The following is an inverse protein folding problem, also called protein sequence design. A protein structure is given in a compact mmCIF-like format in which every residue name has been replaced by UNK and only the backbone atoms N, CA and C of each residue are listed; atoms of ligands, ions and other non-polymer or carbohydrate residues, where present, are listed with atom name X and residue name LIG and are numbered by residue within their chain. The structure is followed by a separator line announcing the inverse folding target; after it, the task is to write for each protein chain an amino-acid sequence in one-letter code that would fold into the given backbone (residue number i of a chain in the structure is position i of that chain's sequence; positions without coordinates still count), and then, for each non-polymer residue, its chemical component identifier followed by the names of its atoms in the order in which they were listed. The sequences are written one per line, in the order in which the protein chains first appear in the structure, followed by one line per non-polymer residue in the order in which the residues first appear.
data_IF_171973947739
#
_entry.id   IF_171973947739
#
_cell.length_a   1.000
_cell.length_b   1.000
_cell.length_c   1.000
_cell.angle_alpha   90.00
_cell.angle_beta   90.00
_cell.angle_gamma   90.00
#
_symmetry.space_group_name_H-M   'P 1'
#
loop_
_entity.id
_entity.type
_entity.pdbx_description
1 polymer ?
#
# COMPACT_ATOMS: atom_id res chain seq x y z
N UNK A 1 15.24 -22.05 -18.50
CA UNK A 1 14.87 -21.29 -17.03
C UNK A 1 13.67 -21.82 -16.30
N UNK A 2 12.90 -22.54 -17.83
CA UNK A 2 11.13 -23.03 -16.95
C UNK A 2 11.44 -24.03 -16.28
N UNK A 3 12.66 -25.18 -16.01
CA UNK A 3 12.49 -25.94 -15.02
C UNK A 3 13.26 -25.92 -14.12
N UNK A 4 14.50 -24.72 -14.13
CA UNK A 4 15.47 -24.12 -13.23
C UNK A 4 15.79 -22.89 -13.66
N UNK A 5 15.15 -21.33 -12.67
CA UNK A 5 15.36 -20.06 -12.98
C UNK A 5 17.36 -20.57 -12.80
N UNK A 6 17.87 -20.65 -11.90
CA UNK A 6 19.56 -20.75 -11.52
C UNK A 6 20.11 -21.16 -13.16
N UNK A 7 19.39 -21.92 -14.19
CA UNK A 7 19.77 -22.16 -15.01
C UNK A 7 20.23 -21.07 -15.97
N UNK A 8 19.43 -19.94 -15.53
CA UNK A 8 19.98 -18.42 -16.19
C UNK A 8 21.71 -17.55 -15.79
N UNK A 9 22.30 -18.30 -14.78
CA UNK A 9 23.51 -17.97 -14.69
C UNK A 9 24.61 -18.32 -15.64
N UNK A 10 24.49 -19.64 -16.45
CA UNK A 10 24.94 -19.82 -17.00
C UNK A 10 24.59 -19.52 -18.91
N UNK A 11 23.59 -18.81 -18.76
CA UNK A 11 22.68 -17.80 -20.33
C UNK A 11 23.84 -17.00 -20.87
N UNK A 12 23.76 -16.74 -21.91
CA UNK A 12 24.70 -15.69 -22.44
C UNK A 12 24.61 -14.73 -22.47
N UNK A 13 24.94 -13.07 -22.38
CA UNK A 13 25.09 -12.13 -21.75
C UNK A 13 23.52 -11.63 -22.25
N UNK A 14 23.54 -12.20 -24.19
CA UNK A 14 22.05 -10.98 -24.29
C UNK A 14 20.71 -11.57 -23.53
N UNK A 15 20.81 -12.88 -23.67
CA UNK A 15 20.07 -13.77 -22.39
C UNK A 15 19.51 -13.40 -21.36
N UNK A 16 20.83 -13.09 -20.90
CA UNK A 16 20.58 -12.18 -19.26
C UNK A 16 20.21 -10.81 -19.27
N UNK A 17 20.02 -10.43 -20.68
CA UNK A 17 19.56 -8.85 -20.75
C UNK A 17 17.84 -8.97 -21.44
N UNK A 18 17.49 -9.94 -21.61
CA UNK A 18 16.09 -10.58 -22.17
C UNK A 18 15.53 -10.98 -21.27
N UNK A 19 13.96 -9.26 -20.92
CA UNK A 19 13.51 -9.20 -19.62
C UNK A 19 12.60 -10.23 -19.51
N UNK A 20 12.11 -11.08 -20.95
CA UNK A 20 11.39 -12.03 -20.91
C UNK A 20 11.35 -13.45 -20.38
N UNK A 21 12.50 -13.31 -20.78
CA UNK A 21 13.65 -14.95 -20.36
C UNK A 21 13.95 -15.22 -18.67
N UNK A 22 14.10 -13.62 -18.26
CA UNK A 22 14.65 -13.16 -16.78
C UNK A 22 13.36 -13.37 -16.13
N UNK A 23 12.45 -12.80 -16.35
CA UNK A 23 11.29 -12.78 -15.57
C UNK A 23 10.58 -14.19 -15.64
N UNK A 24 10.87 -14.88 -16.70
CA UNK A 24 9.94 -16.70 -16.43
C UNK A 24 11.45 -17.38 -15.12
N UNK A 25 12.59 -17.10 -15.64
CA UNK A 25 13.49 -17.63 -14.24
C UNK A 25 13.20 -17.26 -13.45
N UNK A 26 12.88 -15.79 -12.84
CA UNK A 26 12.13 -15.13 -11.69
C UNK A 26 11.30 -16.21 -10.75
N UNK A 27 10.41 -16.06 -12.04
CA UNK A 27 8.96 -16.74 -11.64
C UNK A 27 9.20 -18.35 -11.06
N UNK A 28 10.21 -18.98 -11.95
CA UNK A 28 10.34 -20.43 -11.39
C UNK A 28 11.28 -20.37 -10.06
N UNK A 29 11.99 -19.13 -9.40
CA UNK A 29 12.70 -18.87 -8.82
C UNK A 29 13.09 -17.39 -8.48
N UNK A 30 13.31 -16.62 -7.27
CA UNK A 30 12.97 -15.46 -7.43
C UNK A 30 14.24 -14.78 -7.32
N UNK A 31 15.44 -15.81 -6.39
CA UNK A 31 16.61 -15.47 -6.64
C UNK A 31 17.43 -15.35 -7.91
N UNK A 32 17.21 -16.01 -8.78
CA UNK A 32 17.49 -15.87 -10.23
C UNK A 32 17.94 -14.69 -10.43
N UNK A 33 17.29 -13.65 -10.50
CA UNK A 33 17.38 -12.28 -10.51
C UNK A 33 18.49 -11.65 -10.37
N UNK A 34 19.45 -12.23 -9.38
CA UNK A 34 20.79 -11.91 -9.23
C UNK A 34 21.83 -12.36 -10.79
N UNK A 35 21.44 -13.26 -11.50
CA UNK A 35 22.04 -13.37 -12.58
C UNK A 35 21.96 -12.78 -13.89
N UNK A 36 20.24 -11.44 -13.66
CA UNK A 36 20.14 -10.52 -14.74
C UNK A 36 21.38 -9.74 -15.02
N UNK A 37 21.58 -9.21 -15.77
CA UNK A 37 22.42 -8.00 -16.41
C UNK A 37 21.76 -7.26 -15.51
N UNK A 38 22.88 -5.78 -15.96
CA UNK A 38 22.83 -4.83 -14.65
C UNK A 38 21.96 -3.88 -15.14
N UNK A 39 21.79 -3.67 -16.54
CA UNK A 39 20.78 -3.08 -17.81
C UNK A 39 18.92 -3.28 -16.93
N UNK A 40 19.29 -4.77 -16.65
CA UNK A 40 17.90 -4.74 -16.04
C UNK A 40 17.56 -4.45 -14.72
N UNK A 41 18.97 -4.82 -13.91
CA UNK A 41 18.81 -4.75 -12.10
C UNK A 41 18.34 -3.27 -11.69
N UNK A 42 18.80 -2.77 -12.78
CA UNK A 42 18.61 -0.69 -13.05
C UNK A 42 17.39 -0.52 -13.07
N UNK A 43 16.79 -0.71 -14.41
CA UNK A 43 15.57 -0.99 -14.76
C UNK A 43 14.01 -1.02 -14.00
N UNK A 44 13.63 0.53 -13.48
CA UNK A 44 12.52 0.30 -12.66
C UNK A 44 11.18 -0.13 -13.37
N UNK A 45 10.78 -0.06 -14.67
CA UNK A 45 9.76 -0.60 -15.00
C UNK A 45 10.11 -2.41 -14.69
N UNK A 46 10.90 -2.55 -15.40
CA UNK A 46 11.34 -4.69 -15.59
C UNK A 46 11.12 -4.90 -13.86
N UNK A 47 11.56 -3.91 -12.64
CA UNK A 47 11.75 -4.14 -11.46
C UNK A 47 10.24 -4.41 -10.82
N UNK A 48 9.09 -3.25 -11.24
CA UNK A 48 7.98 -3.37 -11.10
C UNK A 48 7.06 -4.53 -11.50
N UNK A 49 7.46 -4.83 -13.03
CA UNK A 49 7.27 -6.08 -13.07
C UNK A 49 7.48 -7.28 -12.77
N UNK A 50 8.82 -7.71 -11.90
CA UNK A 50 9.22 -9.09 -11.42
C UNK A 50 8.60 -8.77 -9.91
N UNK A 51 8.43 -7.87 -9.48
CA UNK A 51 7.63 -7.73 -8.07
C UNK A 51 6.03 -7.85 -8.26
N UNK A 52 5.34 -7.52 -9.61
CA UNK A 52 4.21 -8.20 -9.41
C UNK A 52 3.89 -9.73 -10.24
N UNK A 53 4.93 -9.78 -10.61
CA UNK A 53 4.92 -11.20 -10.58
C UNK A 53 4.86 -12.13 -9.37
N UNK A 54 5.77 -11.64 -8.75
CA UNK A 54 6.07 -12.19 -7.37
C UNK A 54 4.95 -11.99 -6.67
N UNK A 55 3.81 -10.43 -6.53
CA UNK A 55 2.27 -10.34 -5.77
C UNK A 55 1.92 -10.96 -6.22
N UNK A 56 1.54 -11.31 -7.88
CA UNK A 56 0.56 -11.99 -8.37
C UNK A 56 0.94 -13.93 -8.11
N UNK A 57 2.21 -14.36 -7.91
CA UNK A 57 2.42 -15.86 -7.17
C UNK A 57 2.33 -15.93 -5.96
N UNK A 58 1.87 -15.05 -5.34
CA UNK A 58 1.90 -14.59 -3.81
C UNK A 58 0.25 -15.30 -3.50
N UNK A 59 -0.73 -14.35 -4.38
CA UNK A 59 -1.76 -14.42 -4.37
C UNK A 59 -2.62 -15.55 -4.71
N UNK A 60 -2.29 -15.91 -6.10
CA UNK A 60 -2.52 -17.46 -6.49
C UNK A 60 -2.08 -18.50 -5.83
N UNK A 61 -1.21 -18.10 -5.24
CA UNK A 61 -0.76 -19.36 -3.92
C UNK A 61 -1.25 -19.56 -2.84
N UNK A 62 -2.76 -19.27 -2.69
CA UNK A 62 -3.72 -19.54 -1.48
C UNK A 62 -4.19 -21.23 -1.57
N UNK A 63 -3.32 -21.66 -0.72
CA UNK A 63 -4.19 -22.40 -0.02
C UNK A 63 -2.96 -22.20 0.99
N UNK A 64 -3.64 -22.29 2.76
CA UNK A 64 -2.26 -21.53 3.82
C UNK A 64 -1.50 -22.09 4.12
N UNK A 65 -1.41 -23.60 3.47
CA UNK A 65 -0.04 -24.05 4.01
C UNK A 65 0.68 -23.37 2.73
N UNK A 66 0.49 -23.06 1.21
CA UNK A 66 1.47 -22.32 0.31
C UNK A 66 2.24 -20.94 0.89
N UNK A 67 1.21 -20.27 1.32
CA UNK A 67 1.78 -18.79 1.73
C UNK A 67 2.72 -18.96 2.84
N UNK A 68 2.44 -19.45 4.13
CA UNK A 68 3.51 -19.59 5.05
C UNK A 68 4.78 -19.79 4.57
N UNK A 69 4.90 -21.07 3.45
CA UNK A 69 6.10 -21.36 2.78
C UNK A 69 7.12 -20.29 2.06
N UNK A 70 6.26 -19.65 1.02
CA UNK A 70 6.21 -18.65 0.24
C UNK A 70 6.86 -17.53 1.37
N UNK A 71 6.47 -17.12 2.04
CA UNK A 71 6.70 -16.32 2.89
C UNK A 71 8.07 -16.06 3.72
N UNK A 72 8.21 -17.64 4.42
CA UNK A 72 9.65 -18.00 4.72
C UNK A 72 10.89 -18.52 3.72
N UNK A 73 10.21 -18.81 2.39
CA UNK A 73 11.41 -18.70 1.42
C UNK A 73 11.53 -17.10 1.11
N UNK A 74 10.61 -16.34 1.12
CA UNK A 74 10.95 -15.04 0.57
C UNK A 74 11.59 -14.15 1.72
N UNK A 75 11.45 -14.48 2.84
CA UNK A 75 11.92 -14.07 4.35
C UNK A 75 13.33 -14.54 4.19
N UNK A 76 13.82 -15.66 3.88
CA UNK A 76 14.96 -15.93 3.52
C UNK A 76 16.04 -15.25 2.24
N UNK A 77 15.10 -15.87 1.65
CA UNK A 77 16.04 -15.19 -0.47
C UNK A 77 15.43 -13.92 -1.01
N UNK A 78 15.19 -13.08 0.16
CA UNK A 78 14.95 -11.67 -0.29
C UNK A 78 13.89 -11.65 -1.75
N UNK A 79 13.39 -10.81 -1.87
CA UNK A 79 12.75 -10.17 -3.50
C UNK A 79 13.77 -9.69 -4.22
N UNK A 80 13.13 -9.55 -5.48
CA UNK A 80 13.74 -8.59 -6.77
C UNK A 80 14.71 -7.71 -6.53
N UNK A 81 14.54 -7.13 -5.42
CA UNK A 81 14.93 -5.48 -4.96
C UNK A 81 16.46 -5.84 -4.02
N UNK A 82 16.40 -7.10 -4.13
CA UNK A 82 17.84 -7.08 -3.26
C UNK A 82 18.64 -7.26 -3.93
N UNK A 83 18.42 -7.32 -5.32
CA UNK A 83 19.66 -7.44 -6.01
C UNK A 83 19.59 -5.89 -7.24
N UNK A 84 18.88 -4.99 -6.71
CA UNK A 84 18.84 -3.76 -7.53
C UNK A 84 19.75 -3.02 -7.32
N UNK A 85 20.56 -2.58 -8.33
CA UNK A 85 21.88 -1.58 -8.60
C UNK A 85 21.45 -0.19 -8.56
N UNK A 86 21.53 0.39 -7.54
CA UNK A 86 21.83 2.12 -7.81
C UNK A 86 20.83 2.26 -6.28
N UNK A 87 20.35 3.66 -5.84
CA UNK A 87 19.58 3.75 -4.95
C UNK A 87 17.66 3.92 -5.44
N UNK A 88 17.82 2.85 -5.52
CA UNK A 88 16.15 2.46 -6.06
C UNK A 88 15.70 2.66 -4.26
N UNK A 89 16.46 1.18 -3.61
CA UNK A 89 15.85 1.57 -2.04
C UNK A 89 15.61 2.64 -1.21
N UNK A 90 16.60 3.83 -1.67
CA UNK A 90 15.68 5.49 -0.73
C UNK A 90 15.04 6.30 -1.62
N UNK A 91 14.41 5.43 -3.40
CA UNK A 91 13.52 6.26 -3.82
C UNK A 91 11.92 6.04 -3.11
N UNK A 92 10.94 7.73 -2.53
CA UNK A 92 9.78 7.04 -2.15
C UNK A 92 9.00 6.55 -3.07
N UNK A 93 8.87 7.41 -4.14
CA UNK A 93 7.72 6.95 -5.49
C UNK A 93 8.18 5.78 -5.89
N UNK A 94 9.62 5.14 -6.34
CA UNK A 94 9.88 3.43 -6.39
C UNK A 94 9.31 2.73 -5.33
N UNK A 95 9.67 3.17 -4.38
CA UNK A 95 9.09 2.12 -3.08
C UNK A 95 7.83 2.55 -3.03
N UNK A 96 7.22 3.02 -2.92
CA UNK A 96 5.55 3.64 -3.39
C UNK A 96 4.69 2.23 -4.15
N UNK A 97 5.09 2.69 -5.46
CA UNK A 97 4.95 1.59 -6.74
C UNK A 97 5.27 0.09 -6.16
N UNK A 98 6.17 -0.23 -5.77
CA UNK A 98 6.85 -1.49 -5.28
C UNK A 98 6.15 -2.38 -4.40
N UNK A 99 6.02 -1.15 -3.32
CA UNK A 99 4.83 -1.87 -1.78
C UNK A 99 3.45 -2.00 -2.84
N UNK A 100 3.43 -1.54 -3.92
CA UNK A 100 1.25 -1.47 -4.58
C UNK A 100 1.70 -3.01 -5.20
N UNK A 101 2.86 -3.21 -5.84
CA UNK A 101 2.84 -4.40 -6.24
C UNK A 101 3.12 -5.74 -5.31
N UNK A 102 3.74 -5.51 -4.44
CA UNK A 102 3.99 -6.18 -3.56
C UNK A 102 4.50 -5.65 -2.15
N UNK A 103 3.50 -5.91 -1.05
CA UNK A 103 3.51 -5.06 -0.28
C UNK A 103 4.99 -5.44 1.15
N UNK A 104 5.42 -6.81 0.80
CA UNK A 104 6.65 -7.27 1.58
C UNK A 104 8.18 -6.35 0.88
N UNK A 105 7.85 -5.60 -0.39
CA UNK A 105 8.72 -4.80 -0.78
C UNK A 105 9.59 -4.00 0.09
N UNK A 106 8.60 -3.47 0.65
CA UNK A 106 9.41 -2.70 2.34
C UNK A 106 10.57 -2.84 2.91
N UNK A 107 10.58 -4.66 3.33
CA UNK A 107 12.00 -4.71 3.70
C UNK A 107 13.20 -4.38 3.09
N UNK A 108 13.07 -3.97 1.56
CA UNK A 108 14.55 -4.19 1.01
C UNK A 108 14.62 -2.70 0.57
N UNK A 109 13.85 -2.19 1.43
CA UNK A 109 14.12 -0.85 1.64
C UNK A 109 14.87 -0.01 2.46
N UNK A 110 15.84 1.16 2.28
CA UNK A 110 16.49 2.18 2.78
C UNK A 110 15.68 2.45 4.15
N UNK A 111 17.00 2.66 5.56
CA UNK A 111 16.11 2.75 6.90
C UNK A 111 15.52 4.06 6.19
N UNK A 112 15.19 5.13 5.47
CA UNK A 112 14.80 6.57 5.86
C UNK A 112 13.18 6.35 4.95
N UNK A 113 13.63 4.96 4.06
CA UNK A 113 12.06 4.62 3.82
C UNK A 113 11.18 3.51 4.76
N UNK A 114 11.79 3.07 5.82
CA UNK A 114 11.12 2.20 6.45
C UNK A 114 10.98 3.00 8.07
N UNK A 115 11.46 4.15 7.75
CA UNK A 115 10.88 5.40 8.81
C UNK A 115 9.36 6.38 7.98
N UNK A 116 9.14 5.66 6.69
CA UNK A 116 8.31 6.54 6.44
C UNK A 116 6.61 5.84 6.53
N UNK A 117 6.80 6.50 7.57
CA UNK A 117 4.85 5.93 7.90
C UNK A 117 3.85 5.80 7.07
N UNK A 118 3.73 6.76 5.36
CA UNK A 118 2.81 6.56 4.99
C UNK A 118 3.30 5.55 4.05
N UNK A 119 4.60 5.25 4.10
CA UNK A 119 4.87 3.78 3.00
C UNK A 119 4.21 2.85 4.28
N UNK A 120 4.77 2.61 5.35
CA UNK A 120 4.88 1.37 5.82
C UNK A 120 3.13 1.39 5.91
N UNK A 121 2.19 2.00 6.22
CA UNK A 121 0.49 1.95 6.11
C UNK A 121 0.40 1.52 5.31
N UNK A 122 0.63 1.88 3.67
CA UNK A 122 0.58 1.38 2.98
C UNK A 122 1.07 -0.09 2.54
N UNK A 123 1.91 -0.61 2.67
CA UNK A 123 2.61 -1.77 2.84
C UNK A 123 1.62 -3.07 3.68
N UNK A 124 1.45 -2.34 5.54
CA UNK A 124 1.20 -2.87 6.04
C UNK A 124 -0.80 -3.09 5.75
N UNK A 125 -1.44 -2.60 4.97
CA UNK A 125 -2.54 -2.75 4.47
C UNK A 125 -2.14 -4.29 3.68
N UNK A 126 -1.68 -4.64 2.90
CA UNK A 126 -1.15 -5.73 1.82
C UNK A 126 -0.74 -7.28 3.22
N UNK A 127 -0.21 -6.76 3.79
CA UNK A 127 -0.03 -7.97 4.78
C UNK A 127 0.70 -6.94 6.15
N UNK A 128 0.01 -7.76 7.40
CA UNK A 128 0.03 -6.99 8.70
C UNK A 128 1.78 -7.40 8.96
N UNK A 129 2.64 -8.32 8.21
CA UNK A 129 4.04 -8.51 8.53
C UNK A 129 4.54 -7.78 7.93
N UNK A 130 4.35 -6.74 7.46
CA UNK A 130 5.06 -5.24 6.57
C UNK A 130 5.65 -4.49 7.93
N UNK A 131 4.81 -4.37 9.17
CA UNK A 131 4.75 -3.81 10.06
C UNK A 131 6.29 -4.36 10.77
N UNK A 132 6.65 -5.73 10.48
CA UNK A 132 8.06 -6.03 11.44
C UNK A 132 9.33 -5.42 10.66
N UNK A 133 9.36 -4.87 9.84
CA UNK A 133 10.05 -4.22 8.67
C UNK A 133 10.36 -2.87 8.80
N UNK A 134 9.40 -2.20 9.50
CA UNK A 134 9.67 -0.59 9.80
C UNK A 134 10.65 -0.75 10.64
N UNK A 135 10.98 0.31 10.73
CA UNK A 135 11.95 1.17 11.80
C UNK A 135 11.05 0.60 13.04
N UNK A 136 12.10 0.49 13.95
CA UNK A 136 11.65 0.51 15.41
C UNK A 136 10.46 1.42 15.77
N UNK A 137 11.02 2.86 15.75
CA UNK A 137 10.07 3.73 16.32
C UNK A 137 8.80 3.59 15.71
N UNK A 138 8.09 2.87 14.63
CA UNK A 138 6.79 2.76 13.83
C UNK A 138 6.18 1.75 14.16
N UNK A 139 7.11 0.96 14.54
CA UNK A 139 6.31 -0.87 15.29
C UNK A 139 5.11 -0.68 15.95
N UNK A 140 5.56 0.27 17.11
CA UNK A 140 4.54 0.61 18.12
C UNK A 140 3.56 1.63 17.74
N UNK A 141 3.37 2.24 16.46
CA UNK A 141 2.81 3.29 16.31
C UNK A 141 1.19 2.26 16.41
N UNK A 142 0.26 3.69 17.52
CA UNK A 142 -0.88 2.88 17.42
C UNK A 142 -2.18 3.55 15.56
N UNK A 143 -1.22 4.21 15.05
CA UNK A 143 -2.05 4.22 13.70
C UNK A 143 -2.04 3.22 12.57
N UNK A 144 -0.99 2.10 13.10
CA UNK A 144 -0.17 1.15 11.85
C UNK A 144 -0.43 -0.16 12.59
N UNK A 145 -1.33 -0.06 13.52
CA UNK A 145 -1.98 -1.40 14.07
C UNK A 145 -2.38 -2.21 13.39
N UNK A 146 -2.34 -3.43 13.28
CA UNK A 146 -3.34 -4.30 12.03
C UNK A 146 -4.87 -4.01 12.27
N UNK A 147 -5.40 -4.19 13.28
CA UNK A 147 -6.86 -3.99 13.10
C UNK A 147 -7.25 -2.67 12.37
N UNK A 148 -6.04 -1.56 12.51
CA UNK A 148 -7.09 -0.28 12.09
C UNK A 148 -6.74 -0.12 10.84
N UNK A 149 -5.29 -0.55 10.74
CA UNK A 149 -5.14 -0.65 9.31
C UNK A 149 -6.16 -1.32 8.24
N UNK A 150 -6.42 -2.29 8.73
CA UNK A 150 -7.49 -2.86 8.19
C UNK A 150 -8.75 -3.12 8.34
N UNK A 151 -9.17 -1.73 9.38
CA UNK A 151 -10.45 -1.07 9.17
C UNK A 151 -10.34 0.30 8.39
N UNK A 152 -9.29 0.72 8.11
CA UNK A 152 -9.74 2.31 7.52
C UNK A 152 -9.45 2.22 5.95
N UNK A 153 -10.68 2.49 5.59
CA UNK A 153 -11.67 3.39 4.52
C UNK A 153 -11.27 4.18 3.55
N UNK A 154 -10.06 5.17 4.02
CA UNK A 154 -9.37 6.10 3.54
C UNK A 154 -8.38 5.76 2.34
N UNK A 155 -8.87 6.44 1.37
CA UNK A 155 -7.97 5.66 0.16
C UNK A 155 -6.42 6.83 0.35
N UNK A 156 -5.24 5.90 -0.08
CA UNK A 156 -3.73 6.85 -0.22
C UNK A 156 -3.87 7.31 -1.62
N UNK A 157 -2.59 8.08 -1.69
CA UNK A 157 -2.59 8.63 -2.80
C UNK A 157 -2.56 8.15 -4.41
N UNK A 158 -2.84 7.94 -5.35
CA UNK A 158 -2.85 7.41 -6.47
C UNK A 158 -3.47 5.76 -5.84
N UNK A 159 -4.19 5.90 -5.15
CA UNK A 159 -4.95 4.09 -5.20
C UNK A 159 -6.36 5.11 -6.01
N UNK A 160 -6.97 4.21 -6.78
CA UNK A 160 -8.09 4.42 -7.55
C UNK A 160 -9.55 4.06 -6.45
N UNK A 161 -10.17 5.45 -6.18
CA UNK A 161 -11.03 5.02 -5.04
C UNK A 161 -12.10 6.61 -6.02
N UNK A 162 -13.39 6.49 -5.32
CA UNK A 162 -14.09 7.52 -5.21
C UNK A 162 -13.95 8.86 -4.28
N UNK A 163 -14.14 10.14 -4.84
CA UNK A 163 -13.54 11.14 -4.01
C UNK A 163 -15.33 11.84 -3.71
N UNK A 164 -15.30 11.92 -2.63
CA UNK A 164 -16.14 13.19 -2.01
C UNK A 164 -15.93 14.13 -1.32
N UNK A 165 -16.57 15.01 -1.45
CA UNK A 165 -16.78 16.35 -0.68
C UNK A 165 -17.15 16.51 0.31
N UNK A 166 -16.22 16.98 1.62
CA UNK A 166 -16.93 17.27 3.32
C UNK A 166 -17.24 18.14 3.07
N UNK A 167 -18.39 18.45 3.78
CA UNK A 167 -19.28 20.18 3.91
C UNK A 167 -18.65 20.61 5.38
N UNK A 168 -19.12 21.62 6.17
CA UNK A 168 -18.74 21.99 7.09
C UNK A 168 -19.68 21.40 8.27
N UNK A 169 -19.06 21.04 9.48
CA UNK A 169 -19.98 20.37 10.46
C UNK A 169 -21.29 21.41 10.96
N UNK A 170 -22.43 20.81 11.11
CA UNK A 170 -23.69 21.46 11.66
C UNK A 170 -23.79 20.74 12.68
N UNK A 171 -24.31 21.99 13.68
CA UNK A 171 -24.63 21.13 15.28
C UNK A 171 -26.23 20.02 14.85
N UNK A 172 -26.39 19.23 15.33
CA UNK A 172 -27.34 18.32 15.14
C UNK A 172 -28.45 18.69 16.23
N UNK A 173 -29.46 18.48 16.17
CA UNK A 173 -30.86 18.97 17.68
C UNK A 173 -30.62 17.80 18.00
N UNK A 174 -30.19 16.23 18.39
CA UNK A 174 -30.48 15.81 19.31
C UNK A 174 -28.97 15.56 20.02
N UNK A 175 -28.24 16.61 19.65
CA UNK A 175 -26.65 16.48 19.97
C UNK A 175 -25.78 15.65 19.20
N UNK A 176 -24.25 16.19 19.34
CA UNK A 176 -23.62 16.19 17.98
C UNK A 176 -23.46 17.11 16.95
N UNK A 177 -22.93 16.67 15.93
CA UNK A 177 -22.78 17.16 14.38
C UNK A 177 -23.85 16.59 13.18
N UNK A 178 -23.54 17.22 12.13
CA UNK A 178 -24.23 17.03 10.99
C UNK A 178 -22.89 17.18 10.21
N UNK A 179 -22.86 16.36 9.11
CA UNK A 179 -21.50 16.75 8.42
C UNK A 179 -22.96 16.07 6.33
N UNK A 180 -22.66 16.81 5.55
CA UNK A 180 -23.09 16.89 4.11
C UNK A 180 -22.18 15.96 3.53
N UNK A 181 -21.87 15.04 2.89
CA UNK A 181 -21.24 14.28 2.01
C UNK A 181 -21.35 14.56 0.20
N UNK A 182 -20.68 14.49 -0.59
CA UNK A 182 -21.33 15.01 -1.91
C UNK A 182 -20.21 14.54 -2.72
N UNK A 183 -20.77 13.75 -3.85
CA UNK A 183 -19.96 12.78 -4.87
C UNK A 183 -20.34 14.31 -6.21
N UNK A 184 -19.32 13.92 -7.16
CA UNK A 184 -18.87 14.64 -8.35
C UNK A 184 -20.23 14.37 -8.90
N UNK A 185 -21.13 13.49 -8.91
CA UNK A 185 -22.14 12.69 -9.75
C UNK A 185 -23.07 13.55 -9.23
N UNK A 186 -23.54 14.28 -8.21
CA UNK A 186 -24.28 15.69 -7.37
C UNK A 186 -25.04 14.50 -6.10
N UNK A 187 -25.12 13.37 -5.96
CA UNK A 187 -25.48 12.71 -5.06
C UNK A 187 -24.78 13.70 -3.74
N UNK A 188 -25.69 13.55 -2.73
CA UNK A 188 -25.35 14.09 -1.41
C UNK A 188 -26.14 13.41 -0.28
N UNK A 189 -25.50 13.50 0.62
CA UNK A 189 -25.96 12.66 2.07
C UNK A 189 -25.42 13.27 2.86
N UNK A 190 -26.80 13.19 4.00
CA UNK A 190 -26.14 14.01 5.63
C UNK A 190 -25.85 13.26 6.60
N UNK A 191 -25.02 13.16 7.37
CA UNK A 191 -23.87 12.27 8.06
C UNK A 191 -24.28 12.78 9.23
N UNK A 192 -24.97 11.80 10.46
CA UNK A 192 -24.72 12.26 11.92
C UNK A 192 -23.46 11.67 12.81
N UNK A 193 -23.19 12.29 13.24
CA UNK A 193 -21.61 12.39 14.17
C UNK A 193 -22.16 12.28 16.00
N UNK A 194 -21.53 11.35 16.64
CA UNK A 194 -21.07 12.00 18.49
C UNK A 194 -19.85 13.05 17.87
N UNK A 195 -19.51 13.92 19.40
CA UNK A 195 -18.71 14.75 18.98
C UNK A 195 -17.27 14.58 19.38
N UNK A 196 -17.03 12.89 19.48
CA UNK A 196 -15.83 12.11 19.28
C UNK A 196 -15.54 11.67 17.82
N UNK A 197 -16.70 11.77 17.48
CA UNK A 197 -16.09 10.92 16.07
C UNK A 197 -15.24 11.07 15.41
N UNK A 198 -14.51 9.93 14.72
CA UNK A 198 -13.02 10.52 14.08
C UNK A 198 -13.51 10.55 12.59
N UNK A 199 -12.32 10.75 11.83
CA UNK A 199 -12.09 10.94 10.24
C UNK A 199 -12.70 9.27 9.85
N UNK A 200 -11.99 8.41 10.03
CA UNK A 200 -12.14 6.97 10.13
C UNK A 200 -13.48 6.63 10.68
N UNK A 201 -14.45 7.17 11.35
CA UNK A 201 -16.14 6.84 11.27
C UNK A 201 -16.58 7.60 10.29
N UNK A 202 -16.25 8.60 9.60
CA UNK A 202 -17.01 9.10 8.09
C UNK A 202 -16.43 8.43 7.23
N UNK A 203 -15.35 8.18 7.28
CA UNK A 203 -15.19 7.49 6.03
C UNK A 203 -16.09 6.21 5.42
N UNK A 204 -16.27 5.13 6.55
CA UNK A 204 -16.90 4.16 6.91
C UNK A 204 -18.56 4.55 6.51
N UNK A 205 -18.71 5.20 7.13
CA UNK A 205 -20.36 5.68 7.22
C UNK A 205 -20.64 6.37 6.15
N UNK A 206 -19.65 7.25 4.98
CA UNK A 206 -19.76 7.38 3.79
C UNK A 206 -19.74 6.41 2.78
N UNK A 207 -18.68 5.23 3.30
CA UNK A 207 -18.30 4.00 2.29
C UNK A 207 -20.02 3.62 2.56
N UNK A 208 -20.76 2.83 3.74
CA UNK A 208 -21.51 2.63 4.14
C UNK A 208 -22.85 3.36 2.83
N UNK A 209 -23.18 4.57 3.17
CA UNK A 209 -24.07 5.09 2.67
C UNK A 209 -24.33 5.21 1.41
N UNK A 210 -23.14 4.94 0.61
CA UNK A 210 -23.22 5.24 -0.47
C UNK A 210 -22.82 3.46 -1.67
N UNK A 211 -22.87 2.12 -0.66
CA UNK A 211 -22.76 1.35 -1.02
C UNK A 211 -21.06 0.97 -1.80
N UNK A 212 -20.36 1.74 -1.05
CA UNK A 212 -18.89 1.36 -1.57
C UNK A 212 -18.24 0.21 -0.97
N UNK A 213 -17.82 -0.88 -1.68
CA UNK A 213 -17.13 -1.93 -1.32
C UNK A 213 -15.68 -1.53 -1.09
N UNK A 214 -15.02 -0.80 -0.42
CA UNK A 214 -13.53 -0.55 -0.93
C UNK A 214 -13.76 0.63 -0.55
N UNK A 215 -12.46 1.62 -0.91
CA UNK A 215 -12.09 2.77 0.13
C UNK A 215 -12.69 3.84 -0.82
N UNK A 216 -12.18 5.07 -0.11
CA UNK A 216 -13.17 6.17 -0.16
C UNK A 216 -11.75 7.53 -0.52
N UNK A 217 -11.87 8.24 -0.76
CA UNK A 217 -11.02 9.88 -1.16
C UNK A 217 -12.27 10.64 -0.15
N UNK A 218 -11.82 11.17 0.88
CA UNK A 218 -12.26 12.12 0.95
C UNK A 218 -11.79 13.41 1.11
N UNK A 219 -12.17 14.85 0.68
CA UNK A 219 -11.54 16.25 0.79
C UNK A 219 -12.58 17.14 1.59
N UNK A 220 -12.10 17.74 2.48
CA UNK A 220 -12.51 18.95 3.83
C UNK A 220 -11.87 19.84 3.49
N UNK A 221 -13.10 21.21 3.01
CA UNK A 221 -12.31 22.05 2.87
C UNK A 221 -11.18 22.34 1.80
N UNK A 222 -11.41 20.92 0.89
CA UNK A 222 -10.60 21.82 0.00
C UNK A 222 -8.98 20.68 0.28
N UNK A 223 -9.01 20.50 1.28
CA UNK A 223 -7.77 19.37 1.79
C UNK A 223 -8.30 17.62 1.66
N UNK A 224 -7.16 17.15 0.83
CA UNK A 224 -7.04 15.78 0.65
C UNK A 224 -7.06 15.02 2.16
N UNK A 225 -7.89 14.08 2.55
CA UNK A 225 -7.63 13.06 3.93
C UNK A 225 -6.87 12.65 3.63
N UNK A 226 -5.99 12.23 4.24
CA UNK A 226 -4.85 11.06 4.48
C UNK A 226 -5.21 9.62 5.12
N UNK A 227 -4.60 8.58 4.63
CA UNK A 227 -5.26 7.15 5.97
C UNK A 227 -4.36 7.44 7.53
N UNK A 228 -3.46 8.23 6.97
CA UNK A 228 -2.46 8.67 8.70
C UNK A 228 -3.83 9.86 9.31
N UNK A 229 -4.66 10.36 8.85
CA UNK A 229 -5.59 10.75 9.56
C UNK A 229 -6.67 10.47 10.04
N UNK A 230 -6.72 8.84 10.47
CA UNK A 230 -7.70 8.21 10.24
C UNK A 230 -8.34 8.39 11.98
N UNK A 231 -7.68 8.69 12.59
CA UNK A 231 -7.88 9.18 14.05
C UNK A 231 -8.11 10.32 14.69
N UNK A 232 -8.08 11.54 13.57
CA UNK A 232 -8.48 13.04 13.78
C UNK A 232 -9.80 12.99 14.25
N UNK A 233 -9.65 13.54 15.13
CA UNK A 233 -11.44 14.27 15.76
C UNK A 233 -12.04 14.73 14.17
N UNK A 234 -13.15 14.77 13.80
CA UNK A 234 -14.12 15.43 13.12
C UNK A 234 -14.54 16.55 13.29
N UNK A 235 -14.80 17.19 14.72
CA UNK A 235 -14.68 18.40 15.07
C UNK A 235 -13.71 19.58 15.09
N UNK A 236 -12.57 18.73 14.62
CA UNK A 236 -11.04 19.80 14.35
C UNK A 236 -10.80 20.00 13.01
N UNK A 237 -11.45 19.11 12.14
CA UNK A 237 -11.52 19.58 10.65
C UNK A 237 -12.16 20.57 10.04
N UNK A 238 -13.19 21.38 10.80
CA UNK A 238 -14.46 22.09 10.43
C UNK A 238 -13.00 23.66 10.40
N UNK A 239 -12.98 24.53 9.61
CA UNK A 239 -12.65 26.17 10.44
C UNK A 239 -13.93 26.20 11.19
N UNK A 240 -13.70 26.75 12.45
CA UNK A 240 -15.02 27.09 13.34
C UNK A 240 -15.48 28.15 12.86
N UNK A 241 -16.21 28.60 12.22
CA UNK A 241 -17.11 29.96 12.15
C UNK A 241 -17.68 29.65 13.36
N UNK A 242 -16.91 30.34 14.39
CA UNK A 242 -17.88 30.92 15.90
C UNK A 242 -18.10 32.14 15.93
#
# INVERSE_FOLDING_TARGET
VKKDGRALQYAADDLKSDPAIVLEAIRERCVSFMYAADDLKRNRSFLLEALRQQGQAFREGVVDEGRHKILDTLKQTGTALRFCIGDLHGDPEFMLAAVREFGLAIRDASQEIQRNRELVFEAARWDKSALEFAHSDLQDDPCLLPGRVAENRIAGRGVAAPLFLVGPATPAPEGGFEIEVTRFSGDAATLQFAAQATVGDLAEATAARFGIDGLVHLSVSGIAVRPLDVARLLINLAPAEL
#
